data_IF_877404525258
#
_entry.id   IF_877404525258
#
_cell.length_a   1.000
_cell.length_b   1.000
_cell.length_c   1.000
_cell.angle_alpha   90.00
_cell.angle_beta   90.00
_cell.angle_gamma   90.00
#
_symmetry.space_group_name_H-M   'P 1'
#
loop_
_entity.id
_entity.type
_entity.pdbx_description
1 polymer ?
#
# COMPACT_ATOMS: atom_id res chain seq x y z
N UNK A 1 17.01 34.74 -17.99
CA UNK A 1 16.44 32.95 -17.75
C UNK A 1 17.82 32.09 -17.41
N UNK A 2 19.14 32.16 -18.39
CA UNK A 2 19.85 31.58 -18.29
C UNK A 2 20.99 31.97 -16.76
N UNK A 3 21.02 33.19 -16.60
CA UNK A 3 21.53 34.14 -15.23
C UNK A 3 21.57 33.30 -14.29
N UNK A 4 20.29 33.09 -13.94
CA UNK A 4 20.23 33.02 -12.62
C UNK A 4 20.11 31.39 -12.45
N UNK A 5 20.09 30.40 -13.31
CA UNK A 5 20.57 28.89 -13.21
C UNK A 5 21.96 28.64 -13.19
N UNK A 6 22.98 29.84 -14.13
CA UNK A 6 24.00 29.43 -13.97
C UNK A 6 25.23 29.81 -12.68
N UNK A 7 24.08 30.76 -12.00
CA UNK A 7 24.57 31.28 -10.79
C UNK A 7 24.41 30.12 -9.55
N UNK A 8 23.17 30.30 -10.05
CA UNK A 8 22.69 28.94 -9.42
C UNK A 8 23.83 27.46 -8.46
N UNK A 9 23.82 27.12 -9.77
CA UNK A 9 25.11 25.83 -10.26
C UNK A 9 26.26 26.47 -9.52
N UNK A 10 26.86 27.50 -9.46
CA UNK A 10 27.96 28.23 -8.93
C UNK A 10 28.07 27.99 -7.29
N UNK A 11 26.72 28.58 -6.77
CA UNK A 11 26.05 28.21 -5.55
C UNK A 11 26.56 27.09 -4.74
N UNK A 12 25.81 26.12 -5.38
CA UNK A 12 25.30 24.85 -5.17
C UNK A 12 27.03 24.31 -4.98
N UNK A 13 27.94 24.39 -6.07
CA UNK A 13 29.06 23.88 -6.12
C UNK A 13 29.67 24.71 -5.30
N UNK A 14 29.35 25.34 -4.53
CA UNK A 14 30.28 26.31 -3.25
C UNK A 14 29.15 25.74 -1.65
N UNK A 15 28.38 24.57 -1.77
CA UNK A 15 27.64 24.34 -1.05
C UNK A 15 26.42 25.48 -0.48
N UNK A 16 26.69 26.60 -0.71
CA UNK A 16 25.70 27.77 -0.36
C UNK A 16 23.85 27.73 -1.13
N UNK A 17 23.95 26.10 -0.18
CA UNK A 17 22.53 25.63 -0.87
C UNK A 17 20.96 26.70 -0.71
N UNK A 18 21.14 27.38 0.18
CA UNK A 18 20.15 28.59 0.63
C UNK A 18 19.89 29.36 -0.71
N UNK A 19 20.98 30.26 -1.12
CA UNK A 19 20.98 30.96 -2.02
C UNK A 19 20.67 30.46 -3.63
N UNK A 20 21.60 29.30 -3.54
CA UNK A 20 21.41 28.06 -4.98
C UNK A 20 19.57 27.75 -5.27
N UNK A 21 19.07 27.79 -4.01
CA UNK A 21 17.52 27.67 -4.36
C UNK A 21 17.10 28.70 -4.41
N UNK A 22 17.19 30.08 -3.96
CA UNK A 22 16.68 31.25 -4.12
C UNK A 22 16.90 31.33 -5.69
N UNK A 23 18.64 31.10 -6.33
CA UNK A 23 18.40 31.58 -7.66
C UNK A 23 17.73 30.47 -8.56
N UNK A 24 17.80 29.30 -8.39
CA UNK A 24 16.84 28.18 -8.89
C UNK A 24 15.17 28.37 -9.30
N UNK A 25 14.74 28.93 -8.04
CA UNK A 25 13.30 29.34 -7.96
C UNK A 25 13.45 30.52 -8.73
N UNK A 26 13.67 31.18 -8.83
CA UNK A 26 14.18 32.84 -9.85
C UNK A 26 14.18 32.44 -11.26
N UNK A 27 15.37 31.14 -11.94
CA UNK A 27 14.72 30.67 -12.75
C UNK A 27 13.51 30.35 -13.07
N UNK A 28 12.60 29.14 -12.62
CA UNK A 28 11.47 28.50 -12.75
C UNK A 28 10.55 29.48 -13.02
N UNK A 29 10.80 30.52 -12.27
CA UNK A 29 9.46 31.87 -11.86
C UNK A 29 9.55 32.23 -13.36
N UNK A 30 10.44 32.18 -13.51
CA UNK A 30 10.91 33.13 -15.32
C UNK A 30 10.09 32.50 -16.70
N UNK A 31 10.59 30.97 -16.34
CA UNK A 31 10.15 30.18 -17.18
C UNK A 31 10.35 28.64 -16.71
N UNK A 32 8.82 28.19 -16.43
CA UNK A 32 8.41 26.60 -15.70
C UNK A 32 9.14 25.83 -16.81
N UNK A 33 8.89 25.79 -17.85
CA UNK A 33 9.78 24.69 -18.87
C UNK A 33 11.43 24.23 -18.46
N UNK A 34 12.13 24.92 -18.29
CA UNK A 34 13.46 25.09 -17.53
C UNK A 34 13.96 24.07 -17.30
N UNK A 35 13.72 22.15 -17.28
CA UNK A 35 14.25 21.16 -16.91
C UNK A 35 15.44 21.56 -16.08
N UNK A 36 16.53 22.34 -16.29
CA UNK A 36 18.04 22.13 -15.45
C UNK A 36 17.49 23.13 -14.53
N UNK A 37 16.46 24.02 -14.38
CA UNK A 37 16.06 24.87 -13.40
C UNK A 37 16.22 24.00 -12.09
N UNK A 38 14.85 23.28 -12.73
CA UNK A 38 14.23 22.12 -11.64
C UNK A 38 14.93 20.82 -11.94
N UNK A 39 16.08 20.56 -12.11
CA UNK A 39 17.45 19.48 -11.54
C UNK A 39 18.07 20.38 -10.36
N UNK A 40 18.28 21.80 -10.69
CA UNK A 40 19.13 21.91 -9.72
C UNK A 40 18.48 22.51 -8.22
N UNK A 41 17.01 22.77 -8.74
CA UNK A 41 16.23 22.91 -7.17
C UNK A 41 16.43 21.20 -6.50
N UNK A 42 16.30 20.17 -7.56
CA UNK A 42 16.19 18.89 -6.87
C UNK A 42 17.21 18.32 -6.04
N UNK A 43 18.39 18.79 -6.59
CA UNK A 43 19.79 18.52 -6.02
C UNK A 43 20.32 19.06 -4.49
N UNK A 44 19.57 20.75 -4.56
CA UNK A 44 19.18 21.23 -3.13
C UNK A 44 17.95 20.87 -2.61
N UNK A 45 17.09 20.31 -3.01
CA UNK A 45 16.70 19.02 -2.09
C UNK A 45 16.66 18.02 -1.21
N UNK A 46 17.55 17.47 -2.26
CA UNK A 46 18.45 16.25 -1.62
C UNK A 46 19.67 17.10 -0.85
N UNK A 47 20.28 17.79 -0.95
CA UNK A 47 21.00 18.49 0.28
C UNK A 47 20.55 18.68 1.65
N UNK A 48 19.64 19.18 1.71
CA UNK A 48 18.54 19.72 2.89
C UNK A 48 17.69 18.64 3.51
N UNK A 49 17.89 17.37 3.04
CA UNK A 49 16.88 16.19 3.39
C UNK A 49 15.56 16.25 2.64
N UNK A 50 14.56 17.39 2.05
CA UNK A 50 13.88 17.79 1.84
C UNK A 50 13.06 17.15 0.67
N UNK A 51 12.27 15.97 1.30
CA UNK A 51 11.61 14.92 0.42
C UNK A 51 10.64 15.58 -0.16
N UNK A 52 10.12 16.11 0.27
CA UNK A 52 8.90 16.54 -0.48
C UNK A 52 9.16 17.82 -1.47
N UNK A 53 10.11 18.30 -1.48
CA UNK A 53 10.61 19.04 -2.52
C UNK A 53 11.34 18.46 -3.39
N UNK A 54 12.31 17.11 -3.19
CA UNK A 54 12.31 16.28 -4.31
C UNK A 54 11.54 15.69 -5.43
N UNK A 55 9.87 15.31 -4.49
CA UNK A 55 8.91 14.60 -5.18
C UNK A 55 8.19 15.73 -6.11
N UNK A 56 8.71 17.17 -5.98
CA UNK A 56 7.90 18.12 -6.60
C UNK A 56 9.08 18.82 -7.98
N UNK A 57 10.03 18.41 -7.34
CA UNK A 57 11.17 19.34 -8.59
C UNK A 57 10.76 17.79 -9.73
N UNK A 58 11.05 16.23 -9.27
CA UNK A 58 10.96 15.10 -10.34
C UNK A 58 10.00 15.26 -11.01
N UNK A 59 8.80 15.53 -10.24
CA UNK A 59 7.53 15.28 -11.39
C UNK A 59 7.02 16.29 -11.95
N UNK A 60 7.41 17.59 -11.82
CA UNK A 60 7.78 18.55 -12.82
C UNK A 60 8.86 18.24 -13.91
N UNK A 61 10.16 17.84 -13.94
CA UNK A 61 10.80 17.33 -14.21
C UNK A 61 10.30 16.53 -15.35
N UNK A 62 9.72 15.32 -15.06
CA UNK A 62 9.02 14.25 -15.38
C UNK A 62 8.14 14.84 -16.50
N UNK A 63 7.01 15.79 -16.18
CA UNK A 63 6.63 16.46 -17.67
C UNK A 63 6.97 17.01 -18.66
N UNK A 64 8.69 17.51 -18.15
CA UNK A 64 9.06 18.44 -18.98
C UNK A 64 9.68 17.50 -20.70
N UNK A 65 10.46 16.67 -19.73
CA UNK A 65 10.77 15.32 -20.30
C UNK A 65 10.29 14.86 -21.64
N UNK A 66 10.70 14.64 -22.46
CA UNK A 66 10.69 13.98 -23.89
C UNK A 66 10.83 12.69 -23.78
N UNK A 67 9.69 11.60 -24.33
CA UNK A 67 9.47 10.05 -24.14
C UNK A 67 10.81 9.50 -24.49
N UNK A 68 11.47 10.62 -25.82
CA UNK A 68 12.78 9.77 -26.28
C UNK A 68 13.85 10.29 -25.40
N UNK A 69 13.92 10.76 -24.46
CA UNK A 69 14.95 11.35 -23.57
C UNK A 69 14.73 9.85 -22.46
N UNK A 70 15.17 8.44 -22.93
CA UNK A 70 15.13 7.56 -21.81
C UNK A 70 15.64 7.52 -20.60
N UNK A 71 17.23 8.20 -21.06
CA UNK A 71 18.69 8.41 -19.57
C UNK A 71 17.75 8.78 -18.54
N UNK A 72 17.16 10.62 -18.95
CA UNK A 72 16.94 11.27 -17.93
C UNK A 72 15.52 11.28 -17.26
N UNK A 73 14.60 10.42 -18.25
CA UNK A 73 13.87 9.70 -17.31
C UNK A 73 13.69 8.77 -16.33
N UNK A 74 15.01 7.33 -16.64
CA UNK A 74 15.21 6.86 -15.98
C UNK A 74 15.95 7.71 -14.86
N UNK A 75 16.78 8.39 -15.02
CA UNK A 75 17.46 9.11 -13.76
C UNK A 75 16.42 9.75 -12.51
N UNK A 76 15.55 10.24 -13.20
CA UNK A 76 13.92 11.06 -12.67
C UNK A 76 13.52 10.47 -12.00
N UNK A 77 12.90 8.73 -12.53
CA UNK A 77 11.91 7.99 -11.72
C UNK A 77 12.56 7.29 -11.00
N UNK A 78 13.99 6.91 -10.93
CA UNK A 78 14.49 6.69 -9.92
C UNK A 78 15.09 7.53 -9.05
N UNK A 79 15.07 8.76 -9.20
CA UNK A 79 14.74 9.62 -7.45
C UNK A 79 13.81 9.69 -7.11
N UNK A 80 13.04 9.80 -7.74
CA UNK A 80 11.50 10.05 -7.41
C UNK A 80 10.68 8.92 -7.07
N UNK A 81 11.35 7.35 -7.46
CA UNK A 81 10.70 6.01 -6.41
C UNK A 81 11.23 6.17 -4.90
N UNK A 82 12.83 6.95 -5.24
CA UNK A 82 13.49 6.75 -3.67
C UNK A 82 12.41 7.89 -2.92
N UNK A 83 12.35 9.16 -3.27
CA UNK A 83 11.65 9.91 -2.35
C UNK A 83 10.11 9.61 -1.77
N UNK A 84 9.58 8.88 -3.03
CA UNK A 84 8.28 8.42 -2.80
C UNK A 84 8.48 7.25 -1.45
N UNK A 85 9.22 6.22 -2.04
CA UNK A 85 9.51 5.74 -0.61
C UNK A 85 9.70 5.98 0.66
N UNK A 86 10.60 6.81 0.72
CA UNK A 86 11.01 8.03 2.01
C UNK A 86 9.61 8.62 2.51
N UNK A 87 8.80 9.08 2.12
CA UNK A 87 7.68 10.07 1.83
C UNK A 87 6.82 8.68 2.20
N UNK A 88 6.78 7.97 2.73
CA UNK A 88 5.53 6.30 2.93
C UNK A 88 4.81 6.10 2.07
N UNK A 89 5.02 7.01 0.37
CA UNK A 89 4.10 6.60 -0.80
C UNK A 89 4.55 4.95 -1.50
N UNK A 90 4.36 3.99 -0.88
CA UNK A 90 4.72 2.68 -1.56
C UNK A 90 4.12 2.56 -2.62
N UNK A 91 2.94 2.96 -2.44
CA UNK A 91 2.38 2.81 -4.19
C UNK A 91 2.94 3.53 -5.28
N UNK A 92 3.19 4.11 -5.24
CA UNK A 92 3.90 5.26 -6.36
C UNK A 92 5.33 4.90 -6.42
N UNK A 93 5.79 4.58 -5.16
CA UNK A 93 7.45 4.13 -5.23
C UNK A 93 7.62 2.82 -5.96
N UNK A 94 6.40 1.59 -6.05
CA UNK A 94 6.11 0.62 -7.02
C UNK A 94 6.18 0.67 -7.91
N UNK A 95 5.16 1.34 -8.60
CA UNK A 95 4.65 1.88 -10.30
C UNK A 95 5.67 2.54 -10.62
N UNK A 96 6.77 3.10 -9.89
CA UNK A 96 7.93 4.34 -10.73
C UNK A 96 8.78 2.52 -10.68
N UNK A 97 8.92 1.97 -9.74
CA UNK A 97 10.10 0.74 -10.08
C UNK A 97 9.92 0.00 -10.77
N UNK A 98 8.33 -0.52 -10.94
CA UNK A 98 8.42 -1.11 -12.06
C UNK A 98 8.71 -0.96 -13.57
N UNK A 99 8.28 0.27 -13.81
CA UNK A 99 8.60 0.71 -15.07
C UNK A 99 10.39 0.82 -15.01
N UNK A 100 11.23 1.30 -13.90
CA UNK A 100 12.55 1.11 -13.91
C UNK A 100 12.95 -0.21 -14.45
N UNK A 101 12.64 -1.39 -13.98
CA UNK A 101 12.82 -2.96 -13.99
C UNK A 101 12.66 -2.93 -15.14
N UNK A 102 11.61 -2.85 -15.90
CA UNK A 102 11.03 -2.92 -17.01
C UNK A 102 11.61 -2.19 -18.34
N UNK A 103 13.10 -1.64 -17.83
CA UNK A 103 13.72 -1.08 -19.04
C UNK A 103 15.04 -2.23 -19.46
N UNK A 104 14.89 -2.18 -21.17
CA UNK A 104 15.38 -3.69 -21.56
C UNK A 104 16.83 -3.43 -21.21
N UNK A 105 17.73 -2.64 -21.16
CA UNK A 105 19.28 -1.79 -21.14
C UNK A 105 19.79 -2.10 -19.72
N UNK A 106 19.28 -2.84 -19.10
CA UNK A 106 19.89 -2.47 -18.02
C UNK A 106 21.07 -4.04 -17.68
N UNK A 107 21.73 -3.68 -16.77
CA UNK A 107 22.96 -4.65 -16.16
C UNK A 107 21.83 -5.60 -15.31
N UNK A 108 22.75 -6.77 -15.21
CA UNK A 108 21.98 -7.44 -14.00
C UNK A 108 22.31 -7.01 -12.91
N UNK A 109 23.02 -6.62 -12.40
CA UNK A 109 23.43 -6.05 -10.89
C UNK A 109 22.13 -5.04 -10.59
N UNK A 110 21.90 -3.35 -11.58
CA UNK A 110 21.05 -2.62 -11.46
C UNK A 110 19.41 -3.15 -11.32
N UNK A 111 19.54 -4.29 -12.12
CA UNK A 111 18.18 -4.98 -12.02
C UNK A 111 17.71 -5.44 -10.88
N UNK A 112 18.70 -6.54 -10.25
CA UNK A 112 18.72 -7.14 -9.33
C UNK A 112 18.06 -5.85 -7.98
N UNK A 113 19.15 -5.01 -7.94
CA UNK A 113 19.13 -3.81 -7.30
C UNK A 113 17.54 -3.08 -7.21
N UNK A 114 17.25 -2.91 -8.30
CA UNK A 114 15.60 -2.51 -8.75
C UNK A 114 14.86 -3.15 -7.97
N UNK A 115 14.72 -5.04 -8.61
CA UNK A 115 14.13 -5.50 -7.55
C UNK A 115 14.06 -5.91 -6.54
N UNK A 116 14.75 -5.49 -6.06
CA UNK A 116 14.86 -5.62 -4.09
C UNK A 116 14.08 -4.51 -3.66
N UNK A 117 14.56 -3.03 -4.33
CA UNK A 117 13.76 -2.10 -3.80
C UNK A 117 12.13 -1.93 -4.15
N UNK A 118 11.96 -2.76 -4.97
CA UNK A 118 10.55 -2.85 -5.18
C UNK A 118 9.57 -3.65 -4.42
N UNK A 119 10.55 -5.09 -4.26
CA UNK A 119 9.94 -5.95 -3.22
C UNK A 119 10.05 -4.90 -1.55
N UNK A 120 11.14 -4.56 -1.24
CA UNK A 120 10.57 -3.78 -0.26
C UNK A 120 9.78 -2.71 -0.46
N UNK A 121 8.85 -2.16 -1.39
CA UNK A 121 8.11 -0.97 -1.20
C UNK A 121 6.95 -1.83 -1.38
N UNK A 122 6.88 -3.05 -2.11
CA UNK A 122 5.38 -3.86 -1.99
C UNK A 122 5.03 -4.38 -0.53
N UNK A 123 6.13 -4.70 0.26
CA UNK A 123 5.95 -5.13 1.75
C UNK A 123 5.54 -4.12 2.22
N UNK A 124 6.45 -2.89 2.31
CA UNK A 124 5.68 -1.87 2.98
C UNK A 124 4.30 -1.52 2.59
N UNK A 125 3.85 -1.78 1.38
CA UNK A 125 2.65 -1.26 0.88
C UNK A 125 1.28 -2.32 1.75
N UNK A 126 1.85 -3.55 1.47
CA UNK A 126 0.80 -4.53 2.48
C UNK A 126 0.63 -4.25 3.50
N UNK A 127 2.00 -4.09 4.05
CA UNK A 127 1.64 -3.47 5.88
C UNK A 127 0.92 -2.32 6.49
N UNK A 128 1.12 -1.63 5.11
CA UNK A 128 0.17 -0.03 5.30
C UNK A 128 -0.82 -0.60 5.22
N UNK A 129 -1.71 -1.65 3.86
CA UNK A 129 -2.56 -1.63 3.93
C UNK A 129 -3.44 -2.48 4.69
N UNK A 130 -2.72 -3.45 5.40
CA UNK A 130 -3.23 -4.54 6.66
C UNK A 130 -3.55 -3.66 7.88
N UNK A 131 -2.87 -2.28 8.34
CA UNK A 131 -2.35 -1.48 9.48
C UNK A 131 -3.97 -1.08 9.06
N UNK A 132 -4.28 -0.23 8.09
CA UNK A 132 -5.89 0.14 7.71
C UNK A 132 -6.97 -0.53 8.05
N UNK A 133 -7.03 -1.77 7.72
CA UNK A 133 -7.75 -2.88 7.42
C UNK A 133 -8.12 -3.15 9.22
N UNK A 134 -6.86 -3.41 10.06
CA UNK A 134 -7.40 -3.35 11.32
C UNK A 134 -7.97 -2.37 11.57
N UNK A 135 -7.60 -1.25 11.74
CA UNK A 135 -7.96 0.13 12.52
C UNK A 135 -9.05 0.40 11.97
N UNK A 136 -9.73 0.34 10.83
CA UNK A 136 -11.14 -0.25 10.03
C UNK A 136 -12.59 -0.67 11.22
N UNK A 137 -11.26 -2.29 11.26
CA UNK A 137 -12.31 -3.38 11.76
C UNK A 137 -12.75 -2.47 13.57
N UNK A 138 -11.55 -1.95 13.81
CA UNK A 138 -11.40 -1.31 15.24
C UNK A 138 -12.51 -0.69 15.34
N UNK A 139 -12.56 0.20 14.60
CA UNK A 139 -13.47 1.67 14.61
C UNK A 139 -15.13 1.16 14.43
N UNK A 140 -15.11 0.12 13.27
CA UNK A 140 -16.56 -0.47 13.07
C UNK A 140 -16.91 -1.40 15.15
N UNK A 141 -15.64 -1.82 15.51
CA UNK A 141 -16.23 -2.33 16.49
C UNK A 141 -16.38 -1.62 17.64
N UNK A 142 -15.91 -0.89 17.46
CA UNK A 142 -16.20 0.18 18.89
C UNK A 142 -17.51 1.02 18.77
N UNK A 143 -18.06 0.97 17.29
CA UNK A 143 -18.86 1.95 17.05
C UNK A 143 -20.72 1.16 17.13
N UNK A 144 -20.13 -0.45 16.90
CA UNK A 144 -21.23 -1.56 17.02
C UNK A 144 -21.52 -2.06 18.51
N UNK A 145 -20.79 -2.10 19.07
CA UNK A 145 -20.48 -2.10 20.93
C UNK A 145 -21.23 -0.61 21.57
N UNK A 146 -21.12 0.60 21.08
CA UNK A 146 -21.68 1.80 20.84
C UNK A 146 -23.62 1.54 20.94
N UNK A 147 -23.59 1.22 19.77
CA UNK A 147 -25.71 1.36 19.39
C UNK A 147 -26.08 -0.26 20.37
N UNK A 148 -25.02 -1.35 20.59
CA UNK A 148 -25.70 -1.99 21.61
C UNK A 148 -25.81 -1.87 22.96
N UNK A 149 -24.88 -0.93 23.30
CA UNK A 149 -25.30 -0.38 24.36
C UNK A 149 -26.48 0.44 25.05
N UNK A 150 -26.74 1.55 23.80
CA UNK A 150 -28.17 2.27 23.81
C UNK A 150 -29.30 1.35 23.62
N UNK A 151 -29.38 0.37 22.98
CA UNK A 151 -30.47 -0.88 22.80
C UNK A 151 -30.77 -1.21 23.79
N UNK A 152 -30.10 -1.16 25.36
CA UNK A 152 -29.96 -2.50 26.21
C UNK A 152 -30.34 -1.27 27.57
N UNK A 153 -30.03 0.04 27.61
CA UNK A 153 -30.17 0.92 28.77
C UNK A 153 -31.98 1.30 28.20
N UNK A 154 -33.00 0.53 27.63
CA UNK A 154 -34.41 0.99 27.63
C UNK A 154 -35.47 -0.30 28.34
N UNK A 155 -34.86 -0.17 29.48
CA UNK A 155 -36.26 -0.58 30.44
C UNK A 155 -36.80 -1.63 30.74
N UNK A 156 -36.36 -2.62 31.35
CA UNK A 156 -37.32 -3.76 31.85
C UNK A 156 -37.20 -3.69 33.70
N UNK A 157 -37.82 -2.81 34.20
CA UNK A 157 -38.51 -3.30 35.48
C UNK A 157 -39.18 -4.44 35.59
N UNK A 158 -37.77 -5.69 36.72
CA UNK A 158 -38.50 -7.16 36.75
C UNK A 158 -39.87 -6.48 38.33
N UNK A 159 -40.73 -6.85 37.81
CA UNK A 159 -41.82 -7.24 38.52
C UNK A 159 -41.34 -8.34 39.29
N UNK A 160 -41.56 -8.04 41.11
CA UNK A 160 -41.16 -9.28 42.09
C UNK A 160 -42.50 -9.85 42.08
N UNK A 161 -43.06 -11.28 42.05
CA UNK A 161 -43.94 -11.96 42.43
C UNK A 161 -43.09 -13.29 43.12
N UNK A 162 -44.18 -13.84 44.23
CA UNK A 162 -43.10 -14.61 45.48
C UNK A 162 -43.38 -16.23 44.87
N UNK A 163 -42.45 -16.85 46.17
CA UNK A 163 -42.54 -18.10 45.75
C UNK A 163 -43.59 -18.94 46.62
N UNK A 164 -43.83 -20.06 45.87
CA UNK A 164 -45.00 -20.76 46.68
C UNK A 164 -44.00 -22.34 46.70
N UNK A 165 -43.22 -22.74 47.52
CA UNK A 165 -43.48 -23.92 48.02
C UNK A 165 -44.43 -25.10 47.71
N UNK A 166 -43.84 -26.36 47.12
CA UNK A 166 -44.33 -27.35 47.60
C UNK A 166 -43.39 -28.38 47.09
N UNK A 167 -42.36 -29.41 47.37
CA UNK A 167 -42.23 -30.73 47.04
C UNK A 167 -43.00 -31.77 47.21
N UNK A 168 -42.88 -33.23 47.57
CA UNK A 168 -42.39 -33.71 46.50
C UNK A 168 -43.19 -35.03 46.20
N UNK A 169 -43.48 -35.60 44.79
CA UNK A 169 -43.87 -36.57 44.16
C UNK A 169 -43.22 -38.09 43.91
N UNK A 170 -42.54 -38.61 44.50
CA UNK A 170 -41.40 -39.88 43.83
C UNK A 170 -42.75 -40.54 42.51
N UNK A 171 -41.89 -41.17 41.46
CA UNK A 171 -41.99 -42.26 41.36
C UNK A 171 -41.03 -42.52 39.50
N UNK A 172 -40.06 -42.90 40.01
CA UNK A 172 -39.36 -44.09 39.07
C UNK A 172 -40.46 -45.59 39.28
N UNK A 173 -38.99 -46.37 38.29
CA UNK A 173 -38.83 -46.32 37.01
C UNK A 173 -39.49 -47.21 35.91
N UNK A 174 -39.72 -46.76 34.44
CA UNK A 174 -40.33 -47.97 33.29
C UNK A 174 -38.60 -48.12 32.35
N UNK A 175 -38.47 -49.80 32.65
CA UNK A 175 -37.05 -50.07 31.68
C UNK A 175 -37.78 -50.36 30.74
N UNK A 176 -37.20 -50.16 29.11
CA UNK A 176 -37.32 -51.41 28.63
C UNK A 176 -36.54 -50.61 27.23
N UNK A 177 -35.10 -50.88 26.72
CA UNK A 177 -34.07 -51.34 25.80
C UNK A 177 -34.70 -52.62 24.96
N UNK A 178 -34.13 -53.43 23.99
CA UNK A 178 -33.32 -52.80 22.63
C UNK A 178 -34.35 -53.68 22.10
N UNK A 179 -34.01 -52.73 20.22
CA UNK A 179 -34.07 -53.80 18.72
C UNK A 179 -33.56 -53.50 18.06
N UNK A 180 -32.56 -54.27 17.97
CA UNK A 180 -31.20 -53.89 16.75
C UNK A 180 -31.71 -54.61 15.00
N UNK A 181 -31.79 -54.64 14.55
CA UNK A 181 -31.18 -55.31 13.21
C UNK A 181 -30.60 -54.34 12.14
N UNK A 182 -29.80 -54.82 11.21
CA UNK A 182 -28.61 -54.34 10.39
C UNK A 182 -29.57 -53.83 8.98
N UNK A 183 -29.12 -53.31 8.00
CA UNK A 183 -29.31 -53.51 6.10
C UNK A 183 -28.71 -52.72 5.84
N UNK A 184 -27.94 -54.09 4.81
CA UNK A 184 -26.23 -53.73 4.22
C UNK A 184 -27.01 -52.93 2.89
N UNK A 185 -25.99 -51.95 2.69
CA UNK A 185 -25.57 -51.76 1.29
C UNK A 185 -25.11 -52.19 0.25
N UNK A 186 -25.53 -52.25 -1.00
CA UNK A 186 -24.43 -52.40 -1.45
C UNK A 186 -24.41 -51.44 -3.22
N UNK A 187 -23.15 -50.83 -3.88
CA UNK A 187 -22.65 -50.74 -5.41
C UNK A 187 -23.36 -49.51 -6.09
N UNK A 188 -22.98 -48.70 -6.58
CA UNK A 188 -21.27 -49.10 -7.17
C UNK A 188 -20.97 -47.61 -7.91
N UNK A 189 -19.75 -47.45 -8.17
CA UNK A 189 -19.20 -46.48 -8.98
C UNK A 189 -18.12 -47.27 -9.72
N UNK A 190 -17.45 -46.67 -11.47
CA UNK A 190 -17.78 -44.99 -12.01
C UNK A 190 -17.70 -45.73 -13.38
N UNK A 191 -17.06 -45.36 -14.32
CA UNK A 191 -16.55 -43.80 -14.32
C UNK A 191 -16.93 -43.16 -15.92
N UNK A 192 -16.20 -41.94 -16.26
CA UNK A 192 -16.44 -41.00 -17.34
C UNK A 192 -15.09 -40.26 -17.43
N UNK A 193 -14.04 -40.70 -17.99
CA UNK A 193 -13.43 -39.93 -19.37
C UNK A 193 -13.21 -38.66 -19.86
N UNK A 194 -11.89 -38.15 -19.29
CA UNK A 194 -10.91 -37.55 -20.62
C UNK A 194 -10.95 -36.45 -21.14
N UNK A 195 -10.20 -35.48 -21.32
CA UNK A 195 -10.06 -34.53 -22.23
C UNK A 195 -9.26 -33.43 -21.87
N UNK A 196 -7.62 -33.74 -22.12
CA UNK A 196 -6.73 -32.90 -21.76
C UNK A 196 -6.51 -32.27 -23.50
N UNK A 197 -6.68 -31.04 -23.70
CA UNK A 197 -5.83 -31.03 -25.20
C UNK A 197 -3.93 -30.56 -25.46
N UNK A 198 -4.34 -30.53 -26.70
CA UNK A 198 -2.77 -30.82 -27.26
C UNK A 198 -2.18 -29.68 -27.07
N UNK A 199 -0.67 -29.20 -26.88
CA UNK A 199 -0.26 -28.58 -27.42
C UNK A 199 0.33 -27.73 -28.93
N UNK A 200 0.25 -26.58 -28.88
CA UNK A 200 0.71 -25.76 -30.29
C UNK A 200 1.48 -25.99 -30.88
N UNK A 201 2.29 -25.37 -32.39
CA UNK A 201 3.16 -25.96 -33.09
C UNK A 201 4.46 -24.75 -33.18
#
# INVERSE_FOLDING_TARGET
MFYCRVRGDALRGLKDYDKAEKDYRGAVEIDDTEALAWQGLSLVAEAHDNVLGIIECNEKMLSLLPASDTGSLFRVRSLLATACARAGQYERAAQLLQLLVAHEDLFAEEKLDLQCRLADALLKQQDARVARIVELRRSQAESAAAEVGEKEAGEKEPGEKEAGEKEPGEKEPGEKEPGAEEGQAPLAAPPSSSGAPPPPP
#
